data_IF_272889151915
#
_entry.id   IF_272889151915
#
_cell.length_a   1.000
_cell.length_b   1.000
_cell.length_c   1.000
_cell.angle_alpha   90.00
_cell.angle_beta   90.00
_cell.angle_gamma   90.00
#
_symmetry.space_group_name_H-M   'P 1'
#
loop_
_entity.id
_entity.type
_entity.pdbx_description
1 polymer ?
#
# COMPACT_ATOMS: atom_id res chain seq x y z
N UNK A 1 2.25 41.40 17.79
CA UNK A 1 2.10 43.14 17.55
C UNK A 1 1.69 43.10 15.73
N UNK A 2 0.21 43.19 15.19
CA UNK A 2 0.04 43.11 14.12
C UNK A 2 1.13 44.03 13.49
N UNK A 3 1.75 43.36 11.84
CA UNK A 3 2.56 44.19 10.90
C UNK A 3 1.72 45.12 10.34
N UNK A 4 1.79 45.95 10.48
CA UNK A 4 0.64 46.98 9.50
C UNK A 4 0.83 47.03 7.84
N UNK A 5 2.59 46.34 7.60
CA UNK A 5 2.67 45.96 6.29
C UNK A 5 2.45 45.07 5.14
N UNK A 6 1.36 44.18 6.22
CA UNK A 6 0.39 42.85 5.58
C UNK A 6 -0.89 42.96 5.73
N UNK A 7 -1.45 44.20 6.58
CA UNK A 7 -2.97 44.34 7.10
C UNK A 7 -3.96 43.67 6.07
N UNK A 8 -4.08 44.37 4.97
CA UNK A 8 -4.73 43.52 3.47
C UNK A 8 -4.58 41.87 3.19
N UNK A 9 -4.14 41.03 3.78
CA UNK A 9 -4.47 39.51 3.74
C UNK A 9 -5.02 39.10 4.98
N UNK A 10 -5.36 39.62 5.69
CA UNK A 10 -6.31 39.15 6.87
C UNK A 10 -7.72 39.35 6.15
N UNK A 11 -8.05 40.37 5.15
CA UNK A 11 -9.23 40.41 4.33
C UNK A 11 -9.44 39.51 3.25
N UNK A 12 -8.39 38.74 2.55
CA UNK A 12 -8.27 37.57 1.50
C UNK A 12 -9.07 36.46 1.69
N UNK A 13 -9.58 35.83 1.08
CA UNK A 13 -9.88 34.08 1.41
C UNK A 13 -8.84 33.18 1.69
N UNK A 14 -9.25 32.09 2.41
CA UNK A 14 -7.68 31.62 2.40
C UNK A 14 -7.58 30.37 1.17
N UNK A 15 -8.50 29.86 -0.01
CA UNK A 15 -7.63 30.04 -1.16
C UNK A 15 -7.26 31.11 -2.28
N UNK A 16 -7.49 32.17 -1.58
CA UNK A 16 -6.27 32.93 -2.06
C UNK A 16 -4.75 32.96 -1.45
N UNK A 17 -5.01 33.32 -0.27
CA UNK A 17 -3.68 32.79 0.46
C UNK A 17 -2.79 31.67 0.37
N UNK A 18 -3.50 30.93 -0.18
CA UNK A 18 -2.61 29.46 -0.31
C UNK A 18 -2.75 29.69 -1.98
N UNK A 19 -3.15 29.92 -2.73
CA UNK A 19 -2.40 31.09 -4.08
C UNK A 19 -1.26 31.64 -3.93
N UNK A 20 -1.48 32.78 -3.12
CA UNK A 20 -0.02 33.36 -2.77
C UNK A 20 1.50 32.88 -2.61
N UNK A 21 1.08 31.65 -1.48
CA UNK A 21 1.97 30.25 -1.19
C UNK A 21 2.57 29.73 -2.25
N UNK A 22 1.44 29.41 -3.01
CA UNK A 22 1.81 28.47 -4.19
C UNK A 22 2.68 29.34 -5.02
N UNK A 23 2.53 31.25 -5.35
CA UNK A 23 2.71 31.65 -6.51
C UNK A 23 4.28 32.04 -5.89
N UNK A 24 4.63 32.14 -4.62
CA UNK A 24 5.58 32.19 -4.18
C UNK A 24 6.62 31.50 -4.01
N UNK A 25 6.24 29.90 -4.16
CA UNK A 25 6.89 28.88 -3.91
C UNK A 25 7.89 28.98 -5.69
N UNK A 26 7.59 29.56 -6.53
CA UNK A 26 7.93 29.38 -7.24
C UNK A 26 8.92 30.73 -7.69
N UNK A 27 9.23 31.65 -6.65
CA UNK A 27 9.70 32.30 -6.77
C UNK A 27 11.09 32.86 -6.41
N UNK A 28 11.86 33.20 -6.44
CA UNK A 28 13.55 33.41 -5.96
C UNK A 28 14.18 34.40 -5.10
N UNK A 29 12.96 35.42 -5.27
CA UNK A 29 12.88 36.83 -4.36
C UNK A 29 12.05 36.54 -3.50
N UNK A 30 11.52 35.96 -2.47
CA UNK A 30 10.12 35.38 -1.59
C UNK A 30 10.71 36.33 -0.26
N UNK A 31 9.92 37.09 0.18
CA UNK A 31 9.58 37.91 1.52
C UNK A 31 9.71 36.36 2.38
N UNK A 32 10.19 36.53 3.65
CA UNK A 32 9.80 35.61 4.37
C UNK A 32 8.80 36.04 5.46
N UNK A 33 9.10 37.08 5.46
CA UNK A 33 7.90 37.90 6.38
C UNK A 33 6.86 37.87 6.19
N UNK A 34 6.08 37.87 4.87
CA UNK A 34 4.59 37.58 4.04
C UNK A 34 4.68 35.98 4.05
N UNK A 35 5.13 35.12 4.12
CA UNK A 35 5.03 33.92 4.26
C UNK A 35 4.18 33.45 5.51
N UNK A 36 5.83 34.18 6.58
CA UNK A 36 4.87 33.67 7.91
C UNK A 36 3.57 34.34 8.38
N UNK A 37 3.38 35.82 7.98
CA UNK A 37 1.77 35.96 8.10
C UNK A 37 0.79 35.11 7.73
N UNK A 38 0.87 35.08 6.16
CA UNK A 38 -0.27 34.18 5.33
C UNK A 38 -0.61 32.51 6.27
N UNK A 39 0.54 32.30 6.62
CA UNK A 39 0.70 31.24 7.37
C UNK A 39 -0.32 30.75 8.98
N UNK A 40 0.29 32.24 9.13
CA UNK A 40 -0.57 32.99 10.77
C UNK A 40 -2.05 32.93 10.70
N UNK A 41 -2.34 33.45 9.27
CA UNK A 41 -3.63 34.02 9.39
C UNK A 41 -4.78 32.83 8.90
N UNK A 42 -3.88 31.78 7.98
CA UNK A 42 -4.58 30.73 7.78
C UNK A 42 -4.84 29.89 8.75
N UNK A 43 -3.27 29.61 9.53
CA UNK A 43 -3.42 28.80 10.65
C UNK A 43 -4.71 28.79 11.86
N UNK A 44 -4.97 30.52 12.42
CA UNK A 44 -5.79 31.26 13.36
C UNK A 44 -7.29 30.58 12.50
N UNK A 45 -7.43 30.67 11.60
CA UNK A 45 -9.34 30.40 10.30
C UNK A 45 -9.00 28.65 10.89
N UNK A 46 -8.17 28.40 10.73
CA UNK A 46 -8.19 26.63 10.86
C UNK A 46 -8.74 26.32 12.23
N UNK A 47 -7.86 26.68 13.67
CA UNK A 47 -7.78 26.74 14.68
C UNK A 47 -9.66 27.23 15.11
N UNK A 48 -10.22 28.45 14.55
CA UNK A 48 -11.46 28.60 14.74
C UNK A 48 -12.58 27.89 14.50
N UNK A 49 -12.25 27.49 12.98
CA UNK A 49 -12.91 26.48 12.35
C UNK A 49 -12.83 25.03 13.22
N UNK A 50 -12.04 24.42 13.98
CA UNK A 50 -11.49 23.18 14.06
C UNK A 50 -12.31 23.11 15.55
N UNK A 51 -12.24 24.77 16.53
CA UNK A 51 -13.10 24.72 17.70
C UNK A 51 -14.41 24.25 17.24
N UNK A 52 -15.61 24.91 16.41
CA UNK A 52 -16.58 25.01 15.97
C UNK A 52 -17.25 23.69 15.81
N UNK A 53 -16.15 22.55 14.86
CA UNK A 53 -15.53 21.19 14.75
C UNK A 53 -16.24 20.19 15.52
N UNK A 54 -15.08 20.68 16.84
CA UNK A 54 -14.96 20.04 18.29
C UNK A 54 -16.02 20.35 18.79
N UNK A 55 -16.67 20.91 18.86
CA UNK A 55 -18.25 21.07 19.51
C UNK A 55 -19.59 19.86 18.64
N UNK A 56 -19.52 20.22 17.30
CA UNK A 56 -20.09 19.19 17.20
C UNK A 56 -19.80 17.53 16.63
N UNK A 57 -18.69 17.64 16.85
CA UNK A 57 -17.63 16.22 16.87
C UNK A 57 -18.43 15.55 18.79
N UNK A 58 -18.29 16.71 19.62
CA UNK A 58 -18.60 16.23 20.52
C UNK A 58 -20.15 15.79 20.64
N UNK A 59 -20.74 16.72 20.28
CA UNK A 59 -22.31 16.71 19.86
C UNK A 59 -22.69 15.24 19.18
N UNK A 60 -22.44 14.53 18.49
CA UNK A 60 -22.18 13.37 17.18
C UNK A 60 -21.92 12.20 18.15
N UNK A 61 -21.21 12.58 19.39
CA UNK A 61 -20.09 11.37 20.02
C UNK A 61 -21.48 11.52 20.90
N UNK A 62 -22.01 12.13 21.83
CA UNK A 62 -23.48 12.21 22.85
C UNK A 62 -24.46 12.29 22.25
N UNK A 63 -24.58 11.82 20.84
CA UNK A 63 -25.98 11.13 20.23
C UNK A 63 -25.68 9.73 20.10
N UNK A 64 -24.08 9.51 19.75
CA UNK A 64 -24.08 8.30 19.68
C UNK A 64 -24.30 7.41 21.17
N UNK A 65 -23.68 7.90 21.81
CA UNK A 65 -23.63 7.17 23.55
C UNK A 65 -25.06 6.98 23.72
N UNK A 66 -25.74 7.97 23.74
CA UNK A 66 -27.24 7.83 24.10
C UNK A 66 -28.30 6.87 23.50
N UNK A 67 -27.89 6.74 21.80
CA UNK A 67 -28.57 5.65 21.11
C UNK A 67 -28.01 4.45 21.20
N UNK A 68 -27.13 4.30 20.75
CA UNK A 68 -26.08 3.10 21.01
C UNK A 68 -25.44 2.29 22.39
N UNK A 69 -25.92 2.67 23.48
CA UNK A 69 -24.78 2.10 24.28
C UNK A 69 -25.37 1.43 25.51
N UNK A 70 -27.11 1.61 25.05
CA UNK A 70 -27.82 1.18 25.85
C UNK A 70 -28.67 0.01 25.44
N UNK A 71 -28.62 -0.48 24.08
CA UNK A 71 -28.59 -1.41 23.34
C UNK A 71 -28.21 -2.96 23.60
N UNK A 72 -29.35 -3.68 24.50
CA UNK A 72 -28.89 -4.96 24.63
C UNK A 72 -28.75 -5.86 23.68
N UNK A 73 -29.32 -5.52 22.33
CA UNK A 73 -29.61 -6.36 21.50
C UNK A 73 -28.94 -6.09 20.52
N UNK A 74 -28.43 -6.45 19.29
CA UNK A 74 -27.86 -6.23 18.48
C UNK A 74 -28.85 -5.82 17.27
N UNK A 75 -28.68 -4.34 16.60
CA UNK A 75 -29.12 -3.70 15.13
C UNK A 75 -29.81 -4.50 14.08
N UNK A 76 -28.84 -5.52 13.98
CA UNK A 76 -28.98 -6.49 12.66
C UNK A 76 -29.03 -7.75 13.57
N UNK A 77 -30.18 -8.79 12.62
CA UNK A 77 -29.83 -9.62 12.93
C UNK A 77 -28.39 -10.46 13.17
N UNK A 78 -27.79 -10.96 13.78
CA UNK A 78 -26.50 -12.10 13.27
C UNK A 78 -26.63 -13.52 12.90
N UNK A 79 -26.84 -14.01 11.66
CA UNK A 79 -26.88 -15.00 12.16
C UNK A 79 -26.40 -16.06 13.16
N UNK A 80 -27.42 -17.21 13.57
CA UNK A 80 -27.36 -17.83 14.26
C UNK A 80 -26.06 -18.61 13.64
N UNK A 81 -24.72 -18.55 14.14
CA UNK A 81 -23.94 -19.63 13.97
C UNK A 81 -24.53 -20.88 14.77
N UNK A 82 -25.04 -21.92 13.61
CA UNK A 82 -25.52 -23.13 14.39
C UNK A 82 -24.18 -24.04 15.13
N UNK A 83 -23.73 -23.60 15.91
CA UNK A 83 -23.20 -24.64 17.17
C UNK A 83 -24.08 -25.33 18.05
N UNK A 84 -23.81 -26.85 18.15
CA UNK A 84 -24.22 -27.58 18.91
C UNK A 84 -24.38 -27.36 19.89
N UNK A 85 -25.17 -28.04 20.59
CA UNK A 85 -25.79 -27.93 22.49
C UNK A 85 -24.25 -28.01 23.29
N UNK A 86 -24.12 -26.79 23.96
CA UNK A 86 -23.29 -26.50 25.05
C UNK A 86 -22.32 -25.28 25.21
N UNK A 87 -22.83 -24.20 24.24
CA UNK A 87 -21.99 -23.27 25.23
C UNK A 87 -23.18 -21.95 25.32
N UNK A 88 -23.31 -21.48 26.59
CA UNK A 88 -23.62 -20.27 26.87
C UNK A 88 -22.82 -19.22 26.76
N UNK A 89 -22.10 -18.58 25.93
CA UNK A 89 -21.53 -17.80 26.36
C UNK A 89 -21.40 -16.67 27.02
N UNK A 90 -21.21 -16.38 28.06
CA UNK A 90 -21.60 -15.17 29.29
C UNK A 90 -21.24 -14.10 28.99
N UNK A 91 -21.61 -12.85 28.43
CA UNK A 91 -21.61 -11.33 27.90
C UNK A 91 -21.61 -10.84 29.60
N UNK A 92 -20.75 -10.80 30.23
CA UNK A 92 -20.45 -10.26 31.27
C UNK A 92 -18.65 -9.53 31.48
N UNK A 93 -18.88 -8.46 30.92
CA UNK A 93 -17.45 -7.24 30.69
C UNK A 93 -17.55 -6.61 32.10
N UNK A 94 -17.18 -7.23 33.46
CA UNK A 94 -16.47 -6.68 34.15
C UNK A 94 -15.64 -5.77 33.98
N UNK A 95 -15.90 -4.53 34.62
CA UNK A 95 -15.34 -3.51 34.18
C UNK A 95 -14.00 -3.02 35.62
N UNK A 96 -12.88 -3.64 35.39
CA UNK A 96 -11.67 -4.13 36.01
C UNK A 96 -10.02 -3.22 35.99
N UNK A 97 -10.34 -2.01 37.13
CA UNK A 97 -9.05 -1.76 37.43
C UNK A 97 -8.21 -0.41 36.49
N UNK A 98 -9.04 0.71 36.53
CA UNK A 98 -8.59 1.34 36.48
C UNK A 98 -6.60 1.98 36.94
N UNK A 99 -6.25 0.97 37.85
CA UNK A 99 -5.14 1.66 38.57
C UNK A 99 -3.74 0.80 38.10
N UNK A 100 -4.20 -0.49 37.28
CA UNK A 100 -3.13 -0.58 36.37
C UNK A 100 -2.20 0.31 35.59
N UNK A 101 -3.34 0.49 34.67
CA UNK A 101 -2.74 1.33 33.70
C UNK A 101 -1.85 2.68 33.80
N UNK A 102 -1.80 3.36 35.41
CA UNK A 102 -1.13 3.96 35.37
C UNK A 102 0.70 3.84 35.89
N UNK A 103 1.01 2.84 36.43
CA UNK A 103 1.77 1.95 36.51
C UNK A 103 2.60 1.53 35.25
N UNK A 104 2.21 0.75 34.28
CA UNK A 104 2.15 0.86 33.07
C UNK A 104 2.60 1.92 32.23
N UNK A 105 1.94 2.97 32.21
CA UNK A 105 2.12 4.42 31.61
C UNK A 105 3.42 4.84 32.12
N UNK A 106 3.58 4.66 33.23
CA UNK A 106 4.89 5.09 34.02
C UNK A 106 5.98 4.63 33.71
N UNK A 107 5.95 2.69 33.43
CA UNK A 107 7.14 2.19 32.82
C UNK A 107 7.23 2.57 31.73
N UNK A 108 6.29 2.68 30.54
CA UNK A 108 6.53 2.82 29.49
C UNK A 108 7.26 4.38 29.19
N UNK A 109 6.96 5.52 29.85
CA UNK A 109 7.63 6.44 29.76
C UNK A 109 8.81 6.53 30.42
N UNK A 110 9.16 6.01 31.59
CA UNK A 110 11.02 5.09 32.11
C UNK A 110 11.44 4.68 30.61
N UNK A 111 11.26 3.63 30.19
CA UNK A 111 11.52 2.96 29.14
C UNK A 111 11.98 3.97 27.59
N UNK A 112 10.48 4.72 27.17
CA UNK A 112 11.37 5.43 26.54
C UNK A 112 12.22 6.66 26.55
N UNK A 113 12.43 7.11 27.92
CA UNK A 113 14.04 8.30 28.65
C UNK A 113 14.33 7.63 28.57
N UNK A 114 14.87 6.33 28.93
CA UNK A 114 15.81 5.57 28.84
C UNK A 114 16.51 5.33 27.40
N UNK A 115 15.49 4.91 26.54
CA UNK A 115 15.59 4.47 25.10
C UNK A 115 16.34 5.62 24.90
N UNK A 116 15.72 7.23 24.50
CA UNK A 116 16.04 8.19 24.42
C UNK A 116 17.56 8.63 24.97
N UNK A 117 17.78 8.31 25.73
CA UNK A 117 19.24 8.33 26.73
C UNK A 117 20.49 7.82 26.49
N UNK A 118 19.64 6.17 25.47
CA UNK A 118 21.21 5.41 25.41
C UNK A 118 21.55 5.53 23.84
N UNK A 119 21.15 6.26 23.17
CA UNK A 119 21.57 6.42 21.89
C UNK A 119 22.22 7.07 21.26
N UNK A 120 23.40 8.13 22.53
CA UNK A 120 24.49 8.41 21.97
C UNK A 120 25.86 7.73 22.46
N UNK A 121 25.25 6.21 22.51
CA UNK A 121 26.32 5.03 22.61
C UNK A 121 27.02 4.51 21.55
N UNK A 122 26.21 4.71 20.68
CA UNK A 122 26.67 3.88 19.64
C UNK A 122 27.44 4.33 18.38
N UNK A 123 27.52 5.61 18.91
CA UNK A 123 28.30 6.31 17.37
C UNK A 123 27.71 7.28 16.70
N UNK A 124 25.92 7.31 16.68
CA UNK A 124 25.92 8.20 15.75
C UNK A 124 25.26 9.39 16.46
N UNK A 125 25.67 10.87 16.14
CA UNK A 125 25.30 12.05 16.63
C UNK A 125 24.14 12.36 17.03
N UNK A 126 23.11 11.53 16.62
CA UNK A 126 21.81 12.46 16.48
C UNK A 126 20.85 11.85 16.02
N UNK A 127 19.62 12.00 16.34
CA UNK A 127 17.75 10.76 16.63
C UNK A 127 17.68 10.76 15.34
N UNK A 128 17.89 12.58 14.49
CA UNK A 128 17.85 12.87 13.38
C UNK A 128 18.69 11.45 12.28
N UNK A 129 19.71 11.85 12.60
CA UNK A 129 20.83 10.56 11.32
C UNK A 129 20.05 9.26 11.70
N UNK A 130 19.86 8.60 13.00
CA UNK A 130 19.54 7.51 13.15
C UNK A 130 18.42 7.00 12.39
N UNK A 131 17.15 8.14 12.09
CA UNK A 131 15.60 7.62 11.77
C UNK A 131 16.22 8.47 9.81
N UNK A 132 17.55 9.39 9.48
CA UNK A 132 17.92 9.33 8.35
C UNK A 132 18.12 8.17 7.58
N UNK A 133 18.90 7.34 8.61
CA UNK A 133 19.83 6.28 7.91
C UNK A 133 18.50 4.96 7.69
N UNK A 134 17.58 4.66 8.32
CA UNK A 134 16.51 3.87 8.67
C UNK A 134 15.82 4.85 7.55
N UNK A 135 15.12 5.41 7.26
CA UNK A 135 14.39 5.73 6.15
C UNK A 135 15.13 5.61 4.75
N UNK A 136 16.30 5.45 4.97
CA UNK A 136 17.38 5.50 3.34
C UNK A 136 17.37 4.24 3.73
N UNK A 137 17.57 3.81 4.10
CA UNK A 137 17.21 2.20 4.14
C UNK A 137 16.12 1.42 3.55
N UNK A 138 14.91 1.93 4.58
CA UNK A 138 13.54 1.50 3.97
C UNK A 138 12.64 2.26 2.94
N UNK A 139 13.41 3.19 2.53
CA UNK A 139 12.72 3.92 1.34
C UNK A 139 13.67 4.62 0.41
N UNK A 140 14.35 4.34 -0.81
CA UNK A 140 15.29 4.47 -1.66
C UNK A 140 14.21 5.20 -3.03
N UNK A 141 13.86 6.26 -2.97
CA UNK A 141 13.85 7.20 -4.34
C UNK A 141 14.88 7.45 -5.44
N UNK A 142 14.99 6.09 -6.19
CA UNK A 142 16.12 6.43 -6.89
C UNK A 142 14.94 7.32 -8.10
N UNK A 143 15.92 8.76 -8.26
CA UNK A 143 15.57 9.34 -9.46
C UNK A 143 16.38 8.78 -10.44
N UNK A 144 16.14 8.09 -11.21
CA UNK A 144 17.02 7.85 -12.54
C UNK A 144 16.74 9.09 -13.21
N UNK A 145 18.09 9.50 -13.53
CA UNK A 145 18.16 11.32 -14.26
C UNK A 145 17.95 10.61 -15.52
N UNK A 146 16.79 10.95 -16.40
CA UNK A 146 16.43 10.76 -17.56
C UNK A 146 17.84 11.45 -18.48
N UNK A 147 17.77 10.76 -19.43
CA UNK A 147 18.48 11.22 -20.70
C UNK A 147 19.72 10.38 -21.15
N UNK A 148 19.48 9.00 -21.78
CA UNK A 148 20.15 8.52 -23.07
C UNK A 148 19.44 7.51 -23.69
N UNK A 149 18.39 8.00 -24.56
CA UNK A 149 18.00 7.22 -25.83
C UNK A 149 19.05 6.84 -26.81
N UNK A 150 19.39 5.23 -26.34
CA UNK A 150 20.28 4.23 -27.30
C UNK A 150 19.57 3.35 -28.15
N UNK A 151 18.65 4.00 -29.39
CA UNK A 151 17.81 2.87 -29.88
C UNK A 151 19.26 2.26 -30.72
N UNK A 152 18.98 1.06 -30.10
CA UNK A 152 20.00 -0.44 -30.84
C UNK A 152 19.00 -1.78 -31.04
N UNK A 153 18.64 -1.67 -32.21
CA UNK A 153 18.57 -2.06 -33.15
C UNK A 153 18.49 -3.68 -32.70
N UNK A 154 17.17 -4.42 -33.22
CA UNK A 154 16.54 -6.14 -32.72
C UNK A 154 17.37 -7.26 -32.42
N UNK A 155 17.59 -7.50 -31.20
CA UNK A 155 17.16 -9.24 -31.07
C UNK A 155 16.41 -9.14 -29.82
N UNK A 156 16.06 -10.52 -29.24
CA UNK A 156 15.07 -11.01 -28.00
C UNK A 156 14.69 -10.06 -26.87
N UNK A 157 13.96 -9.72 -26.22
CA UNK A 157 13.42 -8.66 -24.93
C UNK A 157 14.24 -9.17 -24.05
N UNK A 158 15.25 -8.26 -23.73
CA UNK A 158 15.89 -8.58 -22.38
C UNK A 158 14.73 -8.63 -21.40
N UNK A 159 14.87 -10.40 -20.87
CA UNK A 159 14.37 -10.49 -19.37
C UNK A 159 14.89 -9.45 -18.18
N UNK A 160 13.68 -9.11 -17.76
CA UNK A 160 14.20 -8.08 -16.85
C UNK A 160 15.25 -8.40 -16.08
N UNK A 161 15.66 -7.65 -15.40
CA UNK A 161 16.60 -7.52 -14.38
C UNK A 161 16.03 -8.36 -13.28
N UNK A 162 15.42 -8.07 -12.81
CA UNK A 162 14.63 -8.36 -11.73
C UNK A 162 13.87 -9.82 -11.57
N UNK A 163 13.40 -10.45 -13.29
CA UNK A 163 13.74 -11.63 -12.92
C UNK A 163 14.70 -12.56 -13.54
N UNK A 164 15.94 -12.27 -13.61
CA UNK A 164 17.17 -12.53 -13.38
C UNK A 164 17.37 -13.10 -11.85
N UNK A 165 17.06 -12.12 -10.93
CA UNK A 165 17.69 -12.11 -9.53
C UNK A 165 16.34 -12.96 -8.69
N UNK A 166 15.21 -12.98 -9.36
CA UNK A 166 13.74 -13.96 -8.92
C UNK A 166 14.36 -14.96 -9.12
N UNK A 167 14.97 -15.47 -10.68
CA UNK A 167 14.81 -16.89 -10.75
C UNK A 167 16.50 -17.25 -10.01
N UNK A 168 17.59 -17.07 -9.63
CA UNK A 168 18.26 -17.02 -8.70
C UNK A 168 18.18 -17.41 -7.65
N UNK A 169 17.30 -16.41 -6.56
CA UNK A 169 16.46 -16.44 -5.43
C UNK A 169 15.89 -17.75 -5.31
N UNK A 170 15.11 -18.15 -6.06
CA UNK A 170 14.39 -19.25 -6.24
C UNK A 170 14.96 -21.11 -6.77
N UNK A 171 16.10 -20.58 -7.31
CA UNK A 171 17.16 -21.72 -7.99
C UNK A 171 18.00 -22.06 -6.59
N UNK A 172 18.05 -21.17 -5.48
CA UNK A 172 18.75 -21.41 -4.57
C UNK A 172 17.75 -22.78 -3.75
N UNK A 173 16.48 -22.32 -4.20
CA UNK A 173 15.45 -23.49 -3.38
C UNK A 173 15.13 -24.61 -4.22
N UNK A 174 15.78 -24.66 -5.40
CA UNK A 174 15.74 -25.93 -6.39
C UNK A 174 14.55 -25.97 -7.49
N UNK A 175 13.64 -24.66 -7.61
CA UNK A 175 12.49 -24.34 -7.98
C UNK A 175 13.20 -23.37 -9.46
N UNK A 176 12.54 -23.90 -10.67
CA UNK A 176 12.85 -23.32 -11.94
C UNK A 176 11.65 -22.55 -12.31
N UNK A 177 11.92 -21.02 -12.13
CA UNK A 177 10.73 -20.26 -12.99
C UNK A 177 10.65 -20.35 -14.66
N UNK A 178 9.16 -20.44 -15.30
CA UNK A 178 8.96 -20.38 -16.87
C UNK A 178 8.16 -19.15 -16.69
N UNK A 179 8.88 -18.02 -18.17
CA UNK A 179 8.16 -17.37 -18.42
C UNK A 179 7.60 -17.62 -19.61
N UNK A 180 6.51 -16.82 -19.98
CA UNK A 180 6.06 -17.35 -21.30
C UNK A 180 6.33 -16.32 -22.65
N UNK A 181 5.98 -16.65 -23.75
CA UNK A 181 6.30 -16.05 -24.86
C UNK A 181 4.67 -14.89 -24.84
N UNK A 182 5.66 -13.69 -24.77
CA UNK A 182 4.54 -12.64 -25.27
C UNK A 182 4.65 -12.68 -26.68
N UNK A 183 3.07 -12.43 -27.06
CA UNK A 183 2.45 -11.98 -28.33
C UNK A 183 3.41 -10.39 -29.20
N UNK A 184 3.51 -10.41 -30.55
CA UNK A 184 4.14 -9.36 -30.79
C UNK A 184 2.90 -7.76 -30.99
N UNK A 185 3.97 -7.13 -30.73
CA UNK A 185 3.28 -5.86 -30.41
C UNK A 185 3.34 -5.34 -28.94
N UNK A 186 3.21 -5.86 -27.81
CA UNK A 186 3.89 -5.64 -26.62
C UNK A 186 4.98 -5.33 -26.02
N UNK A 187 5.11 -4.69 -25.18
CA UNK A 187 6.59 -4.11 -24.87
C UNK A 187 6.72 -3.88 -23.28
N UNK A 188 7.74 -4.13 -22.48
CA UNK A 188 7.88 -4.57 -21.28
C UNK A 188 7.64 -3.14 -21.05
N UNK A 189 7.17 -2.37 -19.84
CA UNK A 189 6.92 -1.11 -19.12
C UNK A 189 7.31 -1.16 -17.93
N UNK A 190 6.79 -2.05 -17.27
CA UNK A 190 7.43 -2.28 -15.72
C UNK A 190 7.69 -3.69 -15.23
N UNK A 191 8.40 -3.81 -14.34
CA UNK A 191 9.08 -5.14 -13.85
C UNK A 191 9.29 -4.96 -12.62
N UNK A 192 8.90 -5.63 -11.40
CA UNK A 192 9.48 -5.68 -9.82
C UNK A 192 8.96 -6.84 -9.13
N UNK A 193 10.64 -7.08 -8.29
CA UNK A 193 10.86 -8.05 -7.60
C UNK A 193 10.44 -7.52 -6.04
N UNK A 194 9.54 -8.52 -5.12
CA UNK A 194 9.23 -7.93 -3.73
C UNK A 194 9.48 -9.14 -3.28
N UNK A 195 10.11 -8.61 -1.86
CA UNK A 195 10.39 -10.48 -1.05
C UNK A 195 9.59 -9.98 0.00
N UNK A 196 9.12 -10.80 1.30
CA UNK A 196 7.91 -10.57 1.88
C UNK A 196 9.19 -10.72 3.40
N UNK A 197 9.18 -9.38 3.93
CA UNK A 197 9.91 -9.45 5.53
C UNK A 197 9.40 -10.52 6.13
N UNK A 198 8.04 -10.83 6.11
CA UNK A 198 7.75 -11.93 7.44
C UNK A 198 7.90 -13.47 6.81
N UNK A 199 7.59 -13.67 5.69
CA UNK A 199 7.87 -15.09 5.22
C UNK A 199 9.19 -15.33 4.31
N UNK A 200 9.82 -14.16 3.67
CA UNK A 200 10.92 -14.57 3.15
C UNK A 200 10.91 -15.37 1.99
N UNK A 201 9.29 -15.58 1.33
CA UNK A 201 8.94 -15.68 0.18
C UNK A 201 9.27 -14.33 -0.88
N UNK A 202 9.30 -14.83 -2.28
CA UNK A 202 9.65 -14.14 -3.20
C UNK A 202 9.10 -13.74 -4.19
N UNK A 203 8.37 -12.76 -4.69
CA UNK A 203 7.10 -12.82 -5.93
C UNK A 203 8.04 -11.42 -6.91
N UNK A 204 7.55 -11.90 -7.98
CA UNK A 204 8.16 -11.14 -9.32
C UNK A 204 6.63 -10.75 -9.83
N UNK A 205 6.35 -9.60 -10.72
CA UNK A 205 5.49 -9.48 -11.49
C UNK A 205 6.08 -8.53 -12.75
N UNK A 206 5.61 -8.31 -13.55
CA UNK A 206 5.56 -7.33 -14.75
C UNK A 206 4.54 -7.47 -15.54
N UNK A 207 4.65 -5.98 -16.41
CA UNK A 207 3.68 -6.00 -17.12
C UNK A 207 4.07 -5.17 -18.85
N UNK A 208 3.55 -5.85 -19.79
CA UNK A 208 3.50 -5.73 -20.70
C UNK A 208 2.53 -4.73 -21.35
N UNK A 209 2.95 -3.78 -22.25
CA UNK A 209 1.78 -2.50 -22.79
C UNK A 209 1.64 -2.66 -24.44
N UNK A 210 0.51 -2.80 -25.49
CA UNK A 210 0.43 -2.54 -26.46
C UNK A 210 -0.80 -1.47 -26.62
N UNK A 211 -0.86 -0.42 -27.36
CA UNK A 211 -0.62 0.52 -27.65
C UNK A 211 -2.39 0.95 -26.50
N UNK A 212 -3.37 -0.17 -26.70
CA UNK A 212 -4.51 -0.07 -25.12
C UNK A 212 -4.96 -1.06 -24.48
N UNK A 213 -4.14 -1.84 -24.74
CA UNK A 213 -4.14 -3.05 -24.26
C UNK A 213 -2.92 -3.74 -22.88
N UNK A 214 -2.96 -4.50 -22.18
CA UNK A 214 -1.70 -5.13 -20.80
C UNK A 214 -2.02 -6.49 -20.76
N UNK A 215 -0.54 -6.39 -20.58
CA UNK A 215 -0.63 -8.13 -20.01
C UNK A 215 0.43 -8.23 -18.69
N UNK A 216 -0.55 -8.52 -17.59
CA UNK A 216 0.41 -8.04 -16.09
C UNK A 216 0.38 -10.17 -16.05
N UNK A 217 2.00 -10.36 -15.62
CA UNK A 217 2.03 -11.63 -15.31
C UNK A 217 2.79 -11.80 -14.08
N UNK A 218 2.63 -12.50 -13.01
CA UNK A 218 3.14 -12.73 -12.16
C UNK A 218 3.49 -14.07 -11.62
N UNK A 219 5.07 -13.99 -10.58
CA UNK A 219 5.17 -15.69 -10.17
C UNK A 219 5.29 -15.51 -8.64
N UNK A 220 4.88 -16.23 -7.81
CA UNK A 220 5.15 -15.88 -6.11
C UNK A 220 5.69 -17.62 -5.91
N UNK A 221 6.50 -17.46 -5.06
CA UNK A 221 6.99 -18.49 -4.18
C UNK A 221 5.67 -19.00 -3.53
N UNK A 222 5.47 -20.23 -3.29
CA UNK A 222 4.83 -21.16 -2.24
C UNK A 222 5.19 -21.61 -1.09
N UNK A 223 4.70 -21.30 0.09
CA UNK A 223 5.04 -22.16 1.45
C UNK A 223 3.95 -23.75 1.58
N UNK A 224 4.19 -24.52 0.47
CA UNK A 224 3.46 -25.61 0.13
C UNK A 224 1.66 -25.53 0.09
N UNK A 225 1.02 -24.55 0.25
CA UNK A 225 -0.78 -24.54 -0.14
C UNK A 225 -0.48 -23.27 -0.39
N UNK A 226 -1.82 -22.95 -1.64
CA UNK A 226 -1.77 -22.01 -2.38
C UNK A 226 -2.46 -20.80 -1.17
N UNK A 227 -1.97 -19.63 -1.00
CA UNK A 227 -1.92 -18.99 -0.21
C UNK A 227 -3.04 -17.50 -1.02
N UNK A 228 -2.97 -17.48 -2.21
CA UNK A 228 -3.31 -16.45 -3.28
C UNK A 228 -4.59 -16.40 -3.36
N UNK A 229 -5.18 -14.94 -3.46
CA UNK A 229 -6.69 -15.21 -3.61
C UNK A 229 -7.13 -14.70 -3.75
N UNK A 230 -7.25 -14.68 -5.43
CA UNK A 230 -7.95 -13.85 -6.99
C UNK A 230 -9.05 -13.21 -6.68
N UNK A 231 -9.47 -11.81 -6.95
CA UNK A 231 -10.81 -11.64 -6.94
C UNK A 231 -11.25 -11.58 -8.14
N UNK A 232 -12.44 -12.19 -7.90
CA UNK A 232 -13.69 -12.09 -9.30
C UNK A 232 -14.98 -11.97 -9.52
N UNK A 233 -15.27 -11.54 -10.87
CA UNK A 233 -16.49 -11.08 -11.10
C UNK A 233 -17.72 -11.87 -11.41
N UNK A 234 -17.59 -13.30 -11.43
CA UNK A 234 -18.75 -14.16 -11.64
C UNK A 234 -18.11 -15.86 -11.36
N UNK A 235 -18.60 -16.75 -11.73
CA UNK A 235 -18.18 -17.98 -11.61
C UNK A 235 -16.64 -17.97 -12.05
N UNK A 236 -16.34 -19.35 -11.82
CA UNK A 236 -15.08 -19.80 -12.79
C UNK A 236 -15.48 -19.79 -14.19
N UNK A 237 -14.43 -19.06 -15.33
CA UNK A 237 -14.51 -19.26 -16.49
C UNK A 237 -14.62 -20.84 -17.41
N UNK A 238 -13.87 -21.35 -16.79
CA UNK A 238 -13.14 -22.68 -17.47
C UNK A 238 -11.81 -23.49 -16.52
N UNK A 239 -11.74 -24.22 -16.46
CA UNK A 239 -10.81 -24.88 -16.24
C UNK A 239 -10.21 -26.10 -17.40
N UNK A 240 -8.54 -25.63 -17.53
CA UNK A 240 -8.20 -26.28 -18.69
C UNK A 240 -6.67 -27.15 -18.28
N UNK A 241 -6.27 -27.89 -19.22
CA UNK A 241 -4.85 -28.82 -18.68
C UNK A 241 -3.59 -28.29 -19.86
N UNK A 242 -2.78 -27.84 -19.47
CA UNK A 242 -2.16 -27.75 -20.58
C UNK A 242 -0.34 -28.33 -20.08
N UNK A 243 0.28 -28.88 -20.53
CA UNK A 243 1.56 -29.70 -19.61
C UNK A 243 1.22 -30.39 -18.78
N UNK A 244 -0.05 -30.85 -18.56
CA UNK A 244 -0.27 -31.58 -17.61
C UNK A 244 -0.39 -31.06 -16.21
N UNK A 245 -0.45 -29.61 -16.08
CA UNK A 245 -1.21 -28.71 -14.93
C UNK A 245 -2.55 -27.99 -15.50
N UNK A 246 -3.27 -27.84 -14.35
CA UNK A 246 -4.55 -27.43 -14.39
C UNK A 246 -4.03 -25.90 -14.06
N UNK A 247 -5.19 -25.35 -15.08
CA UNK A 247 -5.06 -23.80 -14.95
C UNK A 247 -6.62 -23.65 -14.95
N UNK A 248 -6.74 -22.40 -13.92
CA UNK A 248 -8.16 -21.46 -13.84
C UNK A 248 -8.08 -20.66 -14.23
N UNK A 249 -9.05 -20.36 -15.19
CA UNK A 249 -9.15 -19.35 -16.05
C UNK A 249 -10.75 -18.52 -15.67
N UNK A 250 -10.78 -17.37 -15.38
CA UNK A 250 -11.50 -16.27 -14.62
C UNK A 250 -11.55 -15.29 -14.83
N UNK A 251 -12.69 -14.20 -14.64
CA UNK A 251 -12.75 -13.07 -15.27
C UNK A 251 -12.63 -11.67 -13.98
N UNK A 252 -11.99 -10.85 -13.69
CA UNK A 252 -12.56 -9.68 -12.91
C UNK A 252 -12.49 -8.28 -13.90
N UNK A 253 -14.28 -7.99 -13.89
CA UNK A 253 -14.53 -6.92 -14.31
C UNK A 253 -14.41 -6.83 -15.82
N UNK A 254 -13.51 -6.18 -16.31
CA UNK A 254 -13.51 -6.17 -17.68
C UNK A 254 -11.78 -6.89 -18.04
N UNK A 255 -11.04 -7.37 -16.85
CA UNK A 255 -10.04 -8.10 -17.39
C UNK A 255 -10.13 -9.92 -17.08
N UNK A 256 -9.85 -10.35 -17.81
CA UNK A 256 -9.52 -11.85 -18.19
C UNK A 256 -8.02 -12.20 -17.56
N UNK A 257 -8.28 -13.39 -17.04
CA UNK A 257 -6.92 -14.17 -15.72
C UNK A 257 -6.79 -15.37 -16.31
N UNK A 258 -5.52 -16.23 -15.96
CA UNK A 258 -5.27 -17.64 -15.96
C UNK A 258 -4.22 -17.46 -14.25
N UNK A 259 -4.88 -18.69 -13.66
CA UNK A 259 -3.69 -18.90 -12.64
C UNK A 259 -3.59 -20.42 -12.43
N UNK A 260 -2.01 -20.49 -12.28
CA UNK A 260 -2.17 -21.98 -11.96
C UNK A 260 -0.88 -22.12 -11.17
N UNK A 261 -0.40 -23.51 -10.62
CA UNK A 261 0.66 -23.76 -9.76
C UNK A 261 1.66 -24.69 -10.61
N UNK A 262 2.78 -24.59 -10.92
CA UNK A 262 3.93 -25.43 -11.15
C UNK A 262 4.98 -25.54 -10.07
N UNK A 263 5.45 -27.01 -9.95
CA UNK A 263 6.73 -27.08 -9.14
C UNK A 263 6.98 -25.95 -7.71
N UNK A 264 6.03 -25.64 -6.68
CA UNK A 264 6.31 -24.91 -5.78
C UNK A 264 6.06 -23.31 -6.31
N UNK A 265 5.60 -22.99 -7.50
CA UNK A 265 5.27 -21.69 -7.91
C UNK A 265 3.95 -21.72 -8.30
N UNK A 266 3.33 -20.08 -7.61
CA UNK A 266 2.38 -19.87 -8.36
C UNK A 266 2.35 -18.40 -9.28
N UNK A 267 1.40 -19.12 -10.05
CA UNK A 267 1.42 -18.19 -11.66
C UNK A 267 -0.21 -17.70 -11.86
N UNK A 268 -0.29 -16.50 -12.12
CA UNK A 268 -0.96 -14.94 -12.70
C UNK A 268 -0.79 -14.33 -13.44
N UNK A 269 -1.60 -15.00 -14.57
CA UNK A 269 -1.45 -13.72 -16.04
C UNK A 269 -3.18 -13.20 -16.23
N UNK A 270 -2.97 -11.74 -16.12
CA UNK A 270 -3.93 -10.81 -16.38
C UNK A 270 -4.04 -10.11 -17.33
N UNK A 271 -5.35 -9.93 -18.26
CA UNK A 271 -5.06 -9.28 -19.16
C UNK A 271 -6.37 -8.74 -19.68
N UNK A 272 -6.80 -7.51 -20.65
CA UNK A 272 -7.84 -7.23 -21.17
C UNK A 272 -7.79 -8.05 -22.45
N UNK A 273 -7.41 -8.91 -23.28
CA UNK A 273 -7.29 -9.28 -24.19
C UNK A 273 -8.32 -10.71 -23.60
N UNK A 274 -9.11 -11.65 -25.20
CA UNK A 274 -10.28 -12.25 -25.31
C UNK A 274 -9.39 -13.54 -24.09
N UNK A 275 -10.12 -14.37 -24.00
CA UNK A 275 -9.61 -15.62 -23.11
C UNK A 275 -8.97 -16.69 -23.90
N UNK A 276 -9.20 -16.78 -25.34
CA UNK A 276 -8.11 -17.34 -26.47
C UNK A 276 -7.26 -17.01 -26.68
N UNK A 277 -6.53 -15.19 -26.34
CA UNK A 277 -5.23 -14.80 -26.72
C UNK A 277 -4.42 -15.84 -25.23
N UNK A 278 -5.15 -15.33 -23.91
CA UNK A 278 -4.45 -16.24 -22.35
C UNK A 278 -4.19 -17.76 -23.17
N UNK A 279 -5.12 -18.31 -23.52
CA UNK A 279 -4.80 -19.54 -23.86
C UNK A 279 -3.60 -19.94 -25.07
N UNK A 280 -3.26 -19.49 -25.62
CA UNK A 280 -2.47 -19.24 -27.13
C UNK A 280 -0.66 -19.07 -26.22
N UNK A 281 -1.14 -17.58 -25.38
CA UNK A 281 0.10 -17.39 -24.27
C UNK A 281 0.39 -19.08 -23.40
N UNK A 282 -0.28 -19.29 -22.78
CA UNK A 282 -0.27 -20.67 -21.86
C UNK A 282 0.41 -21.77 -22.77
N UNK A 283 -0.20 -21.93 -23.82
CA UNK A 283 0.12 -23.07 -24.94
C UNK A 283 2.07 -23.12 -25.22
N UNK A 284 2.54 -21.95 -24.89
CA UNK A 284 3.90 -21.58 -25.07
C UNK A 284 5.12 -22.00 -24.25
N UNK A 285 4.33 -22.37 -23.24
CA UNK A 285 4.80 -22.44 -21.46
C UNK A 285 5.33 -24.13 -21.64
#
# INVERSE_FOLDING_TARGET
>A
MANKKYAKLDQLTTAELESILRADLSDVESDPELIDHVLEVILEREQEESDSSSSDRARARADFEKLYKGLNEPLYPIPERTTGPGHELPFHIKSRCRKVRRTLLAAAVVAVLVALTCIPVLGDANLFQLVAHWTTEQFSFRVMEDGSSSVASADPDPVPEEFAVFQDLVGEKGLTPVMPVIPDGFVAAESQLFISPVSGLSEFSIQWKSDNNYIIFEIMEMDGQTESKYEKTAELVKTAVYGGVQHYFFRNNRSNSVAWNLDGLEYCMSTDLPISALEEIISSI
#
